data_IF_559643700098
#
_entry.id   IF_559643700098
#
_cell.length_a   1.000
_cell.length_b   1.000
_cell.length_c   1.000
_cell.angle_alpha   90.00
_cell.angle_beta   90.00
_cell.angle_gamma   90.00
#
_symmetry.space_group_name_H-M   'P 1'
#
loop_
_entity.id
_entity.type
_entity.pdbx_description
1 polymer ?
#
# COMPACT_ATOMS: atom_id res chain seq x y z
N UNK A 1 17.02 -3.62 -5.28
CA UNK A 1 15.34 -3.92 -5.07
C UNK A 1 15.28 -5.64 -5.04
N UNK A 2 15.04 -6.12 -3.83
CA UNK A 2 14.85 -7.65 -3.16
C UNK A 2 13.85 -8.41 -4.21
N UNK A 3 13.44 -7.80 -5.52
CA UNK A 3 12.64 -8.73 -6.15
C UNK A 3 10.68 -8.65 -6.11
N UNK A 4 10.20 -7.81 -4.59
CA UNK A 4 9.34 -7.75 -4.24
C UNK A 4 8.36 -7.03 -5.76
N UNK A 5 7.18 -7.20 -5.21
CA UNK A 5 5.88 -7.01 -6.22
C UNK A 5 5.11 -6.46 -5.11
N UNK A 6 4.79 -4.73 -5.30
CA UNK A 6 3.74 -4.12 -4.58
C UNK A 6 2.38 -4.11 -5.37
N UNK A 7 1.15 -4.44 -4.52
CA UNK A 7 -0.11 -4.29 -5.08
C UNK A 7 -1.27 -3.10 -4.27
N UNK A 8 -1.68 -2.52 -5.19
CA UNK A 8 -2.39 -1.89 -4.74
C UNK A 8 -3.92 -2.76 -4.38
N UNK A 9 -4.23 -3.01 -3.52
CA UNK A 9 -5.58 -4.16 -3.32
C UNK A 9 -6.80 -3.47 -3.52
N UNK A 10 -7.38 -2.68 -4.41
CA UNK A 10 -8.44 -2.21 -4.37
C UNK A 10 -9.64 -2.38 -3.58
N UNK A 11 -10.22 -3.47 -3.56
CA UNK A 11 -11.38 -3.13 -3.16
C UNK A 11 -11.13 -3.52 -1.70
N UNK A 12 -10.23 -3.88 -1.31
CA UNK A 12 -9.55 -4.22 -0.15
C UNK A 12 -8.80 -3.51 1.00
N UNK A 13 -8.89 -2.04 0.13
CA UNK A 13 -8.52 -0.86 0.64
C UNK A 13 -7.26 -1.05 1.63
N UNK A 14 -5.85 -2.03 0.93
CA UNK A 14 -4.91 -2.16 1.02
C UNK A 14 -3.51 -2.32 0.70
N UNK A 15 -1.83 -2.39 0.57
CA UNK A 15 -1.14 -2.35 0.28
C UNK A 15 -0.53 -3.54 0.49
N UNK A 16 -0.45 -4.57 -0.77
CA UNK A 16 0.17 -5.86 -0.55
C UNK A 16 1.39 -6.26 -0.93
N UNK A 17 2.43 -6.79 -0.23
CA UNK A 17 3.61 -7.03 -0.41
C UNK A 17 3.53 -8.42 -1.24
N UNK A 18 4.57 -8.75 -2.25
CA UNK A 18 4.53 -10.28 -2.90
C UNK A 18 6.32 -10.97 -3.09
N UNK A 19 6.48 -11.44 -2.53
CA UNK A 19 8.44 -11.86 -2.32
C UNK A 19 8.45 -13.08 -3.50
N UNK A 20 9.88 -12.86 -3.81
CA UNK A 20 9.57 -13.64 -5.01
C UNK A 20 9.33 -15.37 -4.87
N UNK A 21 9.41 -15.75 -3.60
CA UNK A 21 8.56 -16.56 -3.19
C UNK A 21 7.28 -17.32 -2.91
N UNK A 22 6.18 -15.93 -3.68
CA UNK A 22 5.27 -16.05 -3.86
C UNK A 22 4.53 -15.58 -2.45
N UNK A 23 5.32 -15.37 -1.35
CA UNK A 23 4.70 -14.89 0.15
C UNK A 23 4.26 -13.48 0.01
N UNK A 24 2.59 -13.83 0.40
CA UNK A 24 1.73 -12.19 0.27
C UNK A 24 1.74 -11.45 1.56
N UNK A 25 1.93 -10.43 2.31
CA UNK A 25 1.47 -9.64 3.17
C UNK A 25 1.38 -8.71 3.12
N UNK A 26 0.25 -7.87 3.95
CA UNK A 26 -0.35 -6.76 4.03
C UNK A 26 0.42 -5.53 4.59
N UNK A 27 1.18 -4.58 4.08
CA UNK A 27 2.40 -3.74 4.46
C UNK A 27 1.25 -2.44 5.10
N UNK A 28 0.28 -2.17 4.61
CA UNK A 28 -0.71 -0.65 4.95
C UNK A 28 -1.90 -0.91 4.80
N UNK A 29 -2.99 -0.93 5.93
CA UNK A 29 -4.63 -0.68 5.33
C UNK A 29 -4.92 -1.91 6.39
N UNK A 30 -6.33 -1.59 6.98
CA UNK A 30 -7.20 -2.07 7.63
C UNK A 30 -7.64 -2.68 7.28
N UNK A 31 -8.16 -2.72 5.93
CA UNK A 31 -9.20 -2.80 4.86
C UNK A 31 -10.84 -2.27 5.17
N UNK A 32 -10.91 -1.36 5.42
CA UNK A 32 -12.33 -0.49 5.90
C UNK A 32 -11.70 0.84 5.04
N UNK A 33 -12.72 1.33 4.03
CA UNK A 33 -12.80 2.37 2.86
C UNK A 33 -12.94 3.65 4.01
N UNK A 34 -11.80 3.55 4.61
CA UNK A 34 -11.68 5.04 4.74
C UNK A 34 -10.03 6.00 5.06
N UNK A 35 -10.06 7.44 5.63
CA UNK A 35 -8.85 8.49 6.07
C UNK A 35 -8.43 7.68 7.20
N UNK A 36 -7.09 7.72 7.19
CA UNK A 36 -6.05 7.26 8.15
C UNK A 36 -4.63 7.52 7.98
N UNK A 37 -3.93 8.02 8.33
CA UNK A 37 -2.27 8.19 8.46
C UNK A 37 -2.00 7.37 9.58
N UNK A 38 -0.92 6.58 9.30
CA UNK A 38 -0.34 5.80 10.29
C UNK A 38 0.38 4.79 10.25
N UNK A 39 1.15 4.33 10.93
CA UNK A 39 2.20 2.71 10.71
C UNK A 39 1.02 1.56 10.14
N UNK A 40 1.99 0.80 9.51
CA UNK A 40 1.01 0.05 8.96
C UNK A 40 -0.29 -0.60 9.00
N UNK A 41 -0.75 -1.52 10.26
CA UNK A 41 -2.12 -1.96 10.01
C UNK A 41 -3.28 -0.22 11.02
N UNK A 42 -2.70 0.57 11.20
CA UNK A 42 -2.94 2.32 11.34
C UNK A 42 -3.25 2.75 10.21
N UNK A 43 -2.87 2.68 9.24
CA UNK A 43 -3.21 3.44 8.40
C UNK A 43 -4.45 3.38 7.54
N UNK A 44 -5.05 4.08 7.03
CA UNK A 44 -6.46 3.27 6.06
C UNK A 44 -6.52 3.79 5.12
N UNK A 45 -7.11 3.81 3.78
CA UNK A 45 -7.31 3.78 1.72
C UNK A 45 -8.24 4.04 1.93
N UNK A 46 -9.17 4.59 0.66
CA UNK A 46 -10.10 4.53 0.19
C UNK A 46 -9.63 3.97 -1.25
N UNK A 47 -9.88 2.93 -1.64
CA UNK A 47 -9.82 2.36 -2.70
C UNK A 47 -8.51 3.18 -3.83
N UNK A 48 -7.43 2.22 -3.26
CA UNK A 48 -5.55 2.37 -3.32
C UNK A 48 -5.83 2.01 -5.29
N UNK A 49 -5.21 2.77 -6.40
CA UNK A 49 -5.43 2.23 -7.17
C UNK A 49 -3.90 1.65 -8.05
N UNK A 50 -3.27 2.69 -7.84
CA UNK A 50 -1.56 2.64 -8.53
C UNK A 50 -0.62 2.60 -7.46
N UNK A 51 0.53 1.86 -7.78
CA UNK A 51 1.42 2.05 -6.54
C UNK A 51 2.94 2.07 -7.33
N UNK A 52 3.89 3.11 -6.88
CA UNK A 52 5.04 2.97 -6.88
C UNK A 52 6.27 3.53 -5.75
N UNK A 53 7.34 2.63 -6.07
CA UNK A 53 8.97 2.47 -5.67
C UNK A 53 9.74 2.96 -5.97
N UNK A 54 10.09 3.47 -4.82
CA UNK A 54 11.48 4.12 -5.31
C UNK A 54 13.10 3.13 -4.93
N UNK A 55 14.40 3.73 -4.92
CA UNK A 55 15.13 2.87 -4.71
C UNK A 55 15.24 2.47 -3.39
N UNK A 56 15.11 3.78 -2.31
CA UNK A 56 14.88 3.40 -0.89
C UNK A 56 14.24 2.43 0.00
N UNK A 57 13.23 1.97 -1.35
CA UNK A 57 12.17 1.46 -0.59
C UNK A 57 10.70 2.04 -0.17
N UNK A 58 10.83 3.26 -0.49
CA UNK A 58 9.41 3.90 -0.03
C UNK A 58 8.24 3.52 -1.06
N UNK A 59 6.92 3.52 -0.52
CA UNK A 59 6.19 3.08 -1.54
C UNK A 59 5.41 4.38 -1.41
N UNK A 60 4.77 4.69 -2.71
CA UNK A 60 3.97 5.76 -3.01
C UNK A 60 2.45 5.24 -3.41
N UNK A 61 1.81 5.68 -3.20
CA UNK A 61 0.07 5.01 -3.18
C UNK A 61 -0.65 6.16 -3.84
N UNK A 62 -1.60 6.11 -4.98
CA UNK A 62 -2.67 6.65 -5.41
C UNK A 62 -4.32 6.15 -4.67
N UNK A 63 -4.23 7.08 -3.39
CA UNK A 63 -5.41 6.58 -2.99
C UNK A 63 -6.25 7.41 -3.47
N UNK A 64 -7.62 6.88 -4.34
CA UNK A 64 -7.90 7.65 -5.31
C UNK A 64 -9.08 7.95 -5.03
N UNK A 65 -9.94 7.86 -4.22
CA UNK A 65 -11.43 8.12 -3.33
C UNK A 65 -11.32 8.78 -2.26
N UNK A 66 -9.84 8.87 -1.41
CA UNK A 66 -9.52 10.37 -0.95
C UNK A 66 -8.50 11.18 -1.61
N UNK A 67 -8.18 11.41 -3.07
CA UNK A 67 -7.69 12.07 -3.67
C UNK A 67 -6.55 12.90 -3.00
N UNK A 68 -5.71 11.91 -2.69
CA UNK A 68 -4.51 11.96 -2.26
C UNK A 68 -3.39 10.55 -3.30
N UNK A 69 -1.74 11.35 -3.59
CA UNK A 69 -0.98 10.95 -3.13
C UNK A 69 0.11 10.80 -1.47
N UNK A 70 -0.33 8.97 -1.53
CA UNK A 70 0.57 8.57 0.14
C UNK A 70 1.63 8.15 0.33
N UNK A 71 2.58 8.42 1.11
CA UNK A 71 3.40 7.56 1.17
C UNK A 71 4.03 6.53 2.35
N UNK A 72 4.38 5.49 2.14
CA UNK A 72 4.69 4.57 3.30
C UNK A 72 6.39 4.28 2.97
N UNK A 73 6.86 4.79 4.08
CA UNK A 73 8.24 4.38 4.74
C UNK A 73 8.62 2.82 4.93
N UNK A 74 9.82 2.42 4.56
CA UNK A 74 10.01 1.12 5.46
C UNK A 74 10.03 1.17 7.23
#
# INVERSE_FOLDING_TARGET
SEGNVYVADHVNHRIRKITPAGMVSTIAGTGAAAFANGAGNATQFNFPYGVAVDSSGNVYVADAFNHRIRKITP
#
